data_IF_301411075709
#
_entry.id   IF_301411075709
#
_cell.length_a   1.000
_cell.length_b   1.000
_cell.length_c   1.000
_cell.angle_alpha   90.00
_cell.angle_beta   90.00
_cell.angle_gamma   90.00
#
_symmetry.space_group_name_H-M   'P 1'
#
loop_
_entity.id
_entity.type
_entity.pdbx_description
1 polymer ?
#
# COMPACT_ATOMS: atom_id res chain seq x y z
N UNK A 1 26.05 -5.45 -15.35
CA UNK A 1 25.22 -5.69 -13.83
C UNK A 1 25.55 -4.03 -13.25
N UNK A 2 24.42 -3.74 -12.85
CA UNK A 2 24.88 -1.87 -13.45
C UNK A 2 23.85 -1.29 -11.88
N UNK A 3 24.11 -2.68 -10.81
CA UNK A 3 22.91 -1.65 -9.88
C UNK A 3 23.63 -1.68 -8.41
N UNK A 4 24.97 -2.49 -8.27
CA UNK A 4 25.33 -2.22 -6.63
C UNK A 4 26.74 -2.11 -7.15
N UNK A 5 27.78 -0.18 -7.20
CA UNK A 5 28.86 -0.48 -6.91
C UNK A 5 29.84 -0.73 -5.62
N UNK A 6 28.90 -1.04 -4.98
CA UNK A 6 29.42 -1.50 -3.75
C UNK A 6 28.78 -2.30 -2.76
N UNK A 7 29.05 -3.13 -1.61
CA UNK A 7 28.56 -3.49 -0.20
C UNK A 7 27.95 -2.95 0.42
N UNK A 8 27.94 -1.54 0.19
CA UNK A 8 27.52 -0.98 1.72
C UNK A 8 25.81 -0.76 1.75
N UNK A 9 25.10 -1.07 0.83
CA UNK A 9 24.00 -0.73 0.70
C UNK A 9 23.16 -1.79 1.15
N UNK A 10 22.46 -1.71 2.44
CA UNK A 10 21.81 -2.95 3.31
C UNK A 10 19.98 -2.68 3.30
N UNK A 11 19.74 -1.92 2.26
CA UNK A 11 18.09 -1.45 1.88
C UNK A 11 17.99 -0.55 2.86
N UNK A 12 17.94 -0.07 3.82
CA UNK A 12 18.18 1.06 4.45
C UNK A 12 17.46 2.54 4.10
N UNK A 13 18.18 2.41 3.20
CA UNK A 13 18.26 3.97 2.23
C UNK A 13 16.85 3.86 1.44
N UNK A 14 16.74 5.31 1.43
CA UNK A 14 15.53 5.71 0.28
C UNK A 14 16.06 6.56 -0.35
N UNK A 15 16.46 5.76 -1.54
CA UNK A 15 17.81 5.90 -3.09
C UNK A 15 16.61 7.29 -3.61
N UNK A 16 15.48 7.03 -4.16
CA UNK A 16 14.71 7.96 -4.96
C UNK A 16 14.30 8.90 -3.95
N UNK A 17 14.10 9.19 -2.45
CA UNK A 17 13.67 10.03 -1.78
C UNK A 17 11.74 10.42 -1.81
N UNK A 18 11.71 9.31 -1.86
CA UNK A 18 9.82 8.77 -1.79
C UNK A 18 9.21 8.56 -0.66
N UNK A 19 10.07 7.94 0.45
CA UNK A 19 9.42 7.97 1.72
C UNK A 19 9.22 6.19 2.10
N UNK A 20 9.52 5.48 0.91
CA UNK A 20 9.55 4.16 1.18
C UNK A 20 11.89 3.96 1.24
N UNK A 21 11.44 2.76 1.96
CA UNK A 21 13.43 2.64 1.98
C UNK A 21 13.27 1.47 0.80
N UNK A 22 14.39 1.06 0.22
CA UNK A 22 14.78 0.44 -0.73
C UNK A 22 14.37 -1.11 -0.87
N UNK A 23 14.78 -1.45 0.95
CA UNK A 23 14.11 -2.80 1.50
C UNK A 23 12.76 -3.14 1.18
N UNK A 24 11.69 -2.36 1.27
CA UNK A 24 10.34 -1.82 1.61
C UNK A 24 9.90 -2.31 -0.18
N UNK A 25 10.99 -1.12 -0.79
CA UNK A 25 10.13 -1.22 -2.14
C UNK A 25 10.75 -2.73 -2.82
N UNK A 26 12.17 -3.19 -2.52
CA UNK A 26 12.22 -4.66 -3.25
C UNK A 26 10.87 -5.60 -2.71
N UNK A 27 10.61 -5.62 -1.64
CA UNK A 27 9.10 -6.60 -1.23
C UNK A 27 8.28 -5.91 -1.60
N UNK A 28 7.78 -4.73 -1.93
CA UNK A 28 6.69 -4.63 -2.40
C UNK A 28 6.59 -4.62 -4.04
N UNK A 29 7.69 -4.88 -4.63
CA UNK A 29 7.65 -5.42 -6.24
C UNK A 29 8.11 -3.46 -6.62
N UNK A 30 8.50 -2.86 -5.78
CA UNK A 30 8.77 -1.26 -6.44
C UNK A 30 10.01 -0.87 -7.33
N UNK A 31 10.17 0.38 -8.05
CA UNK A 31 11.11 0.64 -8.19
C UNK A 31 12.16 1.70 -7.25
N UNK A 32 13.08 1.22 -6.46
CA UNK A 32 13.84 1.99 -5.59
C UNK A 32 14.35 3.35 -6.26
N UNK A 33 14.68 3.45 -7.68
CA UNK A 33 15.24 4.96 -8.46
C UNK A 33 13.88 5.73 -9.03
N UNK A 34 13.01 5.29 -8.70
CA UNK A 34 11.63 6.25 -9.30
C UNK A 34 10.93 6.24 -8.39
N UNK A 35 10.94 7.46 -7.82
CA UNK A 35 9.82 8.42 -6.64
C UNK A 35 8.58 7.90 -7.15
N UNK A 36 8.13 7.71 -8.49
CA UNK A 36 6.03 7.30 -8.73
C UNK A 36 6.00 5.77 -8.51
N UNK A 37 6.80 5.10 -8.47
CA UNK A 37 6.80 3.91 -8.10
C UNK A 37 6.68 3.42 -6.65
N UNK A 38 6.32 3.42 -6.01
CA UNK A 38 5.75 3.56 -4.38
C UNK A 38 4.46 2.88 -4.19
N UNK A 39 4.68 1.86 -2.77
CA UNK A 39 2.90 1.59 -2.44
C UNK A 39 2.59 2.59 -1.89
N UNK A 40 1.65 2.96 -2.14
CA UNK A 40 0.75 3.52 -1.45
C UNK A 40 -0.94 3.42 -2.47
N UNK A 41 -2.08 3.89 -1.04
CA UNK A 41 -3.56 4.29 -1.67
C UNK A 41 -3.24 5.18 -2.65
N UNK A 42 -3.68 5.17 -3.45
CA UNK A 42 -3.60 6.87 -4.07
C UNK A 42 -5.28 7.02 -4.57
N UNK A 43 -6.02 6.49 -4.62
CA UNK A 43 -8.07 6.95 -4.70
C UNK A 43 -8.00 5.76 -3.29
N UNK A 44 -8.83 7.22 -3.08
CA UNK A 44 -10.14 6.15 -1.76
C UNK A 44 -11.38 6.58 -2.79
N UNK A 45 -12.29 5.83 -3.32
CA UNK A 45 -13.41 5.80 -3.72
C UNK A 45 -14.63 5.78 -2.90
N UNK A 46 -15.99 6.50 -2.95
CA UNK A 46 -17.08 6.62 -2.30
C UNK A 46 -18.14 5.26 -2.86
N UNK A 47 -18.03 4.10 -2.96
CA UNK A 47 -19.17 3.75 -3.90
C UNK A 47 -20.72 4.37 -3.21
N UNK A 48 -21.74 3.68 -4.36
CA UNK A 48 -23.17 3.83 -3.60
C UNK A 48 -23.41 3.07 -2.58
N UNK A 49 -24.59 3.63 -1.28
CA UNK A 49 -24.43 3.16 -0.13
C UNK A 49 -23.29 3.64 0.58
N UNK A 50 -22.57 4.32 0.55
CA UNK A 50 -21.14 4.95 1.34
C UNK A 50 -20.39 4.06 1.93
N UNK A 51 -20.02 2.64 1.46
CA UNK A 51 -19.11 2.01 1.50
C UNK A 51 -17.78 2.75 0.52
N UNK A 52 -16.37 2.21 0.71
CA UNK A 52 -15.35 3.08 0.49
C UNK A 52 -14.29 1.97 -0.55
N UNK A 53 -14.24 2.14 -1.28
CA UNK A 53 -13.32 1.45 -2.54
C UNK A 53 -11.90 1.46 -2.42
N UNK A 54 -10.70 1.08 -2.03
CA UNK A 54 -9.22 1.50 -2.18
C UNK A 54 -8.42 0.88 -3.44
N UNK A 55 -7.86 1.56 -3.89
CA UNK A 55 -6.89 1.46 -4.92
C UNK A 55 -5.31 1.71 -4.73
N UNK A 56 -4.88 0.98 -5.19
CA UNK A 56 -3.03 1.14 -4.86
C UNK A 56 -2.21 0.53 -6.18
N UNK A 57 -1.05 0.76 -6.50
CA UNK A 57 -0.65 -0.38 -7.28
C UNK A 57 -0.24 -2.21 -7.01
N UNK A 58 -0.23 -2.71 -7.76
CA UNK A 58 -0.24 -3.85 -8.32
C UNK A 58 1.15 -4.33 -8.28
N UNK A 59 1.92 -5.08 -8.06
CA UNK A 59 3.18 -5.59 -8.38
C UNK A 59 3.18 -7.35 -8.62
N UNK A 60 3.35 -7.56 -10.05
CA UNK A 60 3.11 -9.11 -10.63
C UNK A 60 3.46 -10.15 -9.22
N UNK A 61 2.60 -11.31 -8.63
CA UNK A 61 3.17 -12.47 -7.89
C UNK A 61 3.45 -11.88 -6.36
N UNK A 62 2.56 -10.70 -6.15
CA UNK A 62 2.51 -10.23 -4.54
C UNK A 62 1.23 -9.84 -4.46
N UNK A 63 0.72 -10.53 -3.10
CA UNK A 63 -0.31 -10.61 -2.15
C UNK A 63 -0.59 -9.35 -1.28
N UNK A 64 -1.57 -8.95 -1.35
CA UNK A 64 -2.02 -7.68 -0.04
C UNK A 64 -2.68 -7.94 0.75
N UNK A 65 -2.39 -6.96 1.97
CA UNK A 65 -3.53 -7.16 3.29
C UNK A 65 -3.47 -5.40 2.74
N UNK A 66 -4.97 -5.21 3.49
CA UNK A 66 -5.41 -4.14 3.77
C UNK A 66 -5.82 -3.62 5.71
N UNK A 67 -5.01 -2.87 5.88
CA UNK A 67 -5.25 -2.53 7.46
C UNK A 67 -6.06 -0.95 7.39
N UNK A 68 -7.27 -1.32 8.42
CA UNK A 68 -7.33 0.08 9.05
C UNK A 68 -7.83 0.30 10.57
N UNK A 69 -7.90 1.24 10.86
CA UNK A 69 -8.27 1.92 12.20
C UNK A 69 -8.83 3.35 11.98
N UNK A 70 -9.97 3.36 12.88
CA UNK A 70 -11.02 4.70 12.88
C UNK A 70 -10.32 5.89 13.83
N UNK A 71 -9.07 6.14 14.11
CA UNK A 71 -8.58 7.21 15.20
C UNK A 71 -7.01 7.09 14.00
N UNK A 72 -6.49 8.45 14.53
CA UNK A 72 -5.28 8.33 14.31
C UNK A 72 -4.56 8.54 15.63
N UNK A 73 -5.27 8.79 16.99
CA UNK A 73 -4.65 9.32 18.00
C UNK A 73 -4.81 8.08 19.12
N UNK A 74 -5.26 6.82 18.29
CA UNK A 74 -5.73 5.49 19.47
C UNK A 74 -5.65 4.22 18.48
N UNK A 75 -5.83 3.32 18.63
CA UNK A 75 -6.59 1.92 18.18
C UNK A 75 -4.71 1.22 17.52
N UNK A 76 -5.41 -0.10 17.72
CA UNK A 76 -4.56 -1.41 16.50
C UNK A 76 -4.85 -1.55 15.40
N UNK A 77 -4.21 -1.37 13.97
CA UNK A 77 -4.40 -1.10 13.26
C UNK A 77 -4.59 -2.95 12.84
N UNK A 78 -6.47 -2.74 12.06
CA UNK A 78 -7.06 -3.80 11.73
C UNK A 78 -7.19 -4.44 10.88
N UNK A 79 -7.23 -6.29 10.84
CA UNK A 79 -7.14 -6.54 8.99
C UNK A 79 -8.61 -5.93 8.36
N UNK A 80 -8.65 -5.73 7.17
CA UNK A 80 -9.96 -5.32 6.57
C UNK A 80 -10.11 -6.68 5.43
N UNK A 81 -11.24 -7.32 6.17
CA UNK A 81 -11.31 -8.61 5.46
C UNK A 81 -12.10 -8.64 3.85
N UNK A 82 -12.02 -9.22 2.89
CA UNK A 82 -12.33 -9.13 1.69
C UNK A 82 -11.56 -9.86 0.86
N UNK A 83 -11.60 -9.52 -0.27
CA UNK A 83 -10.71 -10.21 -1.63
C UNK A 83 -10.45 -8.98 -2.20
N UNK A 84 -9.17 -8.83 -2.44
CA UNK A 84 -8.31 -8.21 -2.93
C UNK A 84 -8.37 -8.46 -4.33
N UNK A 85 -8.78 -7.72 -5.31
CA UNK A 85 -9.34 -7.63 -6.82
C UNK A 85 -7.93 -6.77 -7.40
N UNK A 86 -7.28 -7.99 -8.58
CA UNK A 86 -6.04 -7.01 -9.38
C UNK A 86 -6.47 -7.02 -10.37
N UNK A 87 -6.55 -5.84 -10.93
CA UNK A 87 -7.15 -5.52 -12.56
C UNK A 87 -5.87 -4.57 -13.39
N UNK A 88 -4.89 -5.05 -14.38
CA UNK A 88 -4.21 -3.61 -15.29
C UNK A 88 -3.38 -3.34 -14.48
N UNK A 89 -2.31 -4.34 -13.18
CA UNK A 89 -1.17 -3.42 -12.60
C UNK A 89 -1.76 -2.31 -11.22
N UNK A 90 -3.42 -2.33 -10.54
CA UNK A 90 -4.43 -2.05 -10.07
C UNK A 90 -4.54 -2.83 -9.18
N UNK A 91 -4.43 -3.09 -7.64
CA UNK A 91 -5.42 -3.66 -7.00
C UNK A 91 -6.70 -2.68 -6.43
N UNK A 92 -7.59 -3.66 -6.01
CA UNK A 92 -9.09 -2.71 -5.03
C UNK A 92 -9.19 -3.61 -3.90
N UNK A 93 -9.89 -2.94 -2.84
CA UNK A 93 -10.43 -3.47 -2.19
C UNK A 93 -11.84 -2.87 -1.89
N UNK A 94 -12.90 -3.47 -1.35
CA UNK A 94 -14.01 -2.46 -1.32
C UNK A 94 -14.04 -2.57 0.54
N UNK A 95 -13.86 -1.53 1.32
CA UNK A 95 -14.52 -1.74 3.02
C UNK A 95 -15.84 -0.80 2.87
N UNK A 96 -16.72 -2.42 2.84
CA UNK A 96 -18.15 -2.35 3.58
C UNK A 96 -18.59 -2.28 4.83
N UNK A 97 -17.50 -1.90 5.18
CA UNK A 97 -17.87 -1.52 6.74
C UNK A 97 -17.88 -0.04 7.23
N UNK A 98 -17.65 0.78 6.42
CA UNK A 98 -16.96 2.04 6.26
C UNK A 98 -17.67 2.88 6.80
N UNK A 99 -19.00 2.86 5.92
CA UNK A 99 -19.91 3.36 6.20
C UNK A 99 -20.70 4.19 7.09
N UNK A 100 -20.24 2.90 8.39
CA UNK A 100 -20.74 3.53 9.80
C UNK A 100 -19.77 3.78 10.21
N UNK A 101 -18.84 4.62 9.83
CA UNK A 101 -17.87 5.46 10.71
C UNK A 101 -17.25 6.64 10.15
N UNK A 102 -17.11 7.75 10.87
CA UNK A 102 -17.19 9.30 10.78
C UNK A 102 -15.89 9.28 9.80
N UNK A 103 -14.88 8.37 10.33
CA UNK A 103 -13.83 8.73 9.96
C UNK A 103 -12.71 7.16 9.77
N UNK A 104 -12.02 6.96 8.88
CA UNK A 104 -11.30 5.60 8.47
C UNK A 104 -10.00 6.16 8.03
N UNK A 105 -8.77 5.44 8.13
CA UNK A 105 -7.71 5.49 8.06
C UNK A 105 -7.22 3.99 7.25
N UNK A 106 -5.81 4.16 6.54
CA UNK A 106 -5.55 2.84 5.61
C UNK A 106 -5.04 2.78 5.79
N UNK A 107 -4.12 1.30 6.04
CA UNK A 107 -3.15 1.23 5.59
C UNK A 107 -2.58 -0.09 4.28
N UNK A 108 -1.85 -0.41 3.24
CA UNK A 108 -1.54 -1.43 2.77
C UNK A 108 -0.19 -2.27 2.91
N UNK A 109 -0.26 -3.54 3.55
CA UNK A 109 1.21 -4.39 3.38
C UNK A 109 1.09 -5.01 2.02
N UNK A 110 2.70 -5.50 1.62
CA UNK A 110 2.65 -6.53 0.90
C UNK A 110 2.90 -7.65 1.92
N UNK A 111 2.44 -8.97 1.44
CA UNK A 111 2.87 -10.09 2.19
C UNK A 111 4.18 -10.95 1.82
#
# INVERSE_FOLDING_TARGET
>A
MAFFSTLARDGTGDFDEDGANDFQEFRAGTDPTNRASVLRVFALMSVASGHTTLLWPAAAGRAYQVQFRDSLDGGDWSSLSGTVTIAGGTASLVDATSAAQPHRFYRVLVQ
#
